data_IF_371106125810
#
_entry.id   IF_371106125810
#
_cell.length_a   1.000
_cell.length_b   1.000
_cell.length_c   1.000
_cell.angle_alpha   90.00
_cell.angle_beta   90.00
_cell.angle_gamma   90.00
#
_symmetry.space_group_name_H-M   'P 1'
#
loop_
_entity.id
_entity.type
_entity.pdbx_description
1 polymer ?
#
# COMPACT_ATOMS: atom_id res chain seq x y z
N UNK A 1 10.93 -37.98 -29.00
CA UNK A 1 10.86 -38.58 -28.11
C UNK A 1 11.55 -37.49 -26.84
N UNK A 2 13.02 -37.76 -26.02
CA UNK A 2 13.44 -36.94 -25.40
C UNK A 2 13.74 -35.10 -25.66
N UNK A 3 13.68 -34.83 -26.61
CA UNK A 3 14.00 -33.66 -27.56
C UNK A 3 12.55 -32.84 -27.64
N UNK A 4 11.24 -33.27 -27.78
CA UNK A 4 10.12 -33.08 -27.26
C UNK A 4 10.00 -32.70 -26.06
N UNK A 5 9.88 -33.59 -24.96
CA UNK A 5 10.10 -33.69 -23.87
C UNK A 5 10.38 -32.52 -23.15
N UNK A 6 11.49 -32.60 -23.43
CA UNK A 6 12.31 -30.93 -23.11
C UNK A 6 11.77 -29.74 -23.53
N UNK A 7 11.41 -29.87 -24.69
CA UNK A 7 10.90 -28.99 -25.46
C UNK A 7 9.60 -28.36 -24.59
N UNK A 8 9.24 -29.30 -24.12
CA UNK A 8 7.65 -28.97 -23.38
C UNK A 8 7.88 -28.43 -21.96
N UNK A 9 8.92 -28.98 -21.38
CA UNK A 9 9.16 -28.80 -19.81
C UNK A 9 9.76 -27.29 -19.81
N UNK A 10 10.24 -26.67 -21.02
CA UNK A 10 10.49 -25.58 -21.24
C UNK A 10 9.68 -24.52 -21.49
N UNK A 11 8.42 -25.16 -22.24
CA UNK A 11 7.44 -23.89 -22.57
C UNK A 11 6.29 -24.19 -21.60
N UNK A 12 6.00 -24.85 -21.07
CA UNK A 12 5.19 -25.10 -19.89
C UNK A 12 5.51 -23.82 -18.52
N UNK A 13 6.48 -23.92 -18.13
CA UNK A 13 6.74 -21.99 -17.42
C UNK A 13 6.60 -20.93 -17.80
N UNK A 14 6.58 -20.96 -19.14
CA UNK A 14 6.36 -19.81 -20.09
C UNK A 14 4.64 -19.36 -19.90
N UNK A 15 3.80 -20.53 -20.55
CA UNK A 15 2.19 -20.64 -20.23
C UNK A 15 1.76 -20.71 -19.15
N UNK A 16 2.63 -20.84 -17.93
CA UNK A 16 2.49 -20.65 -16.61
C UNK A 16 2.06 -18.92 -16.51
N UNK A 17 3.74 -18.52 -16.25
CA UNK A 17 3.86 -17.30 -16.32
C UNK A 17 2.21 -16.30 -16.93
N UNK A 18 2.38 -16.74 -18.23
CA UNK A 18 1.35 -15.93 -18.59
C UNK A 18 -0.14 -16.01 -18.42
N UNK A 19 -0.61 -16.79 -18.23
CA UNK A 19 -1.99 -17.73 -17.16
C UNK A 19 -2.25 -16.99 -16.01
N UNK A 20 -0.72 -16.85 -15.45
CA UNK A 20 -1.21 -15.98 -13.97
C UNK A 20 -0.72 -14.42 -14.46
N UNK A 21 -0.46 -14.19 -15.62
CA UNK A 21 -0.03 -12.23 -15.79
C UNK A 21 1.41 -12.31 -14.60
N UNK A 22 2.20 -13.13 -14.45
CA UNK A 22 3.22 -12.77 -13.26
C UNK A 22 3.90 -11.73 -13.68
N UNK A 23 4.23 -11.80 -15.44
CA UNK A 23 5.32 -10.47 -15.58
C UNK A 23 4.74 -9.43 -15.61
N UNK A 24 3.38 -8.94 -16.17
CA UNK A 24 2.54 -7.75 -16.35
C UNK A 24 2.33 -7.15 -14.38
N UNK A 25 1.83 -7.84 -13.88
CA UNK A 25 1.55 -8.01 -12.17
C UNK A 25 3.17 -7.26 -11.74
N UNK A 26 3.93 -7.46 -11.86
CA UNK A 26 5.33 -7.15 -11.38
C UNK A 26 5.87 -5.76 -12.05
N UNK A 27 5.70 -5.82 -13.22
CA UNK A 27 5.70 -4.17 -14.01
C UNK A 27 4.68 -3.14 -13.70
N UNK A 28 3.38 -3.59 -13.52
CA UNK A 28 2.26 -2.86 -12.32
C UNK A 28 2.68 -2.28 -10.91
N UNK A 29 3.78 -3.30 -10.67
CA UNK A 29 4.42 -3.00 -9.12
C UNK A 29 5.32 -1.76 -9.86
N UNK A 30 6.57 -2.45 -10.48
CA UNK A 30 7.88 -1.25 -10.93
C UNK A 30 6.62 0.42 -11.06
N UNK A 31 5.99 0.26 -11.75
CA UNK A 31 5.50 1.50 -12.44
C UNK A 31 4.68 2.21 -11.10
N UNK A 32 3.90 1.59 -10.19
CA UNK A 32 3.75 1.92 -9.31
C UNK A 32 4.90 2.73 -7.79
N UNK A 33 5.70 1.70 -7.73
CA UNK A 33 6.48 1.74 -6.77
C UNK A 33 7.51 3.03 -7.07
N UNK A 34 7.84 3.02 -8.59
CA UNK A 34 8.86 3.84 -9.00
C UNK A 34 10.31 3.50 -8.98
N UNK A 35 10.21 1.85 -9.15
CA UNK A 35 11.41 1.18 -8.76
C UNK A 35 11.90 0.15 -10.26
N UNK A 36 12.97 -0.05 -10.31
CA UNK A 36 13.40 -0.89 -11.54
C UNK A 36 12.43 -1.90 -11.71
N UNK A 37 12.16 -2.91 -12.69
CA UNK A 37 11.27 -4.50 -12.71
C UNK A 37 12.42 -4.82 -11.67
N UNK A 38 13.11 -4.81 -11.72
CA UNK A 38 14.30 -6.24 -10.62
C UNK A 38 14.05 -5.68 -9.52
N UNK A 39 14.07 -4.54 -9.15
CA UNK A 39 13.72 -4.26 -7.35
C UNK A 39 12.25 -4.83 -7.32
N UNK A 40 11.29 -4.45 -8.34
CA UNK A 40 9.87 -5.04 -7.68
C UNK A 40 10.22 -6.61 -7.90
N UNK A 41 10.86 -7.32 -8.76
CA UNK A 41 10.83 -9.08 -8.51
C UNK A 41 11.78 -9.38 -7.04
N UNK A 42 12.53 -8.87 -7.10
CA UNK A 42 13.31 -9.25 -5.79
C UNK A 42 13.16 -8.29 -4.08
N UNK A 43 12.91 -7.55 -4.99
CA UNK A 43 12.82 -6.73 -3.30
C UNK A 43 11.83 -6.57 -2.85
N UNK A 44 11.49 -6.00 -1.34
CA UNK A 44 10.28 -6.14 -0.40
C UNK A 44 9.67 -4.96 -0.10
N UNK A 45 8.05 -5.21 0.26
CA UNK A 45 7.30 -3.90 0.22
C UNK A 45 7.92 -2.90 0.76
N UNK A 46 8.91 -3.04 1.85
CA UNK A 46 9.50 -1.51 2.00
C UNK A 46 10.65 -0.51 1.50
N UNK A 47 11.14 -1.17 0.60
CA UNK A 47 11.99 -1.01 -0.25
C UNK A 47 11.00 -0.11 -1.22
N UNK A 48 9.60 -0.28 -2.11
CA UNK A 48 8.96 -0.25 -2.57
C UNK A 48 8.38 1.06 -2.24
N UNK A 49 8.03 1.73 -0.94
CA UNK A 49 7.36 2.57 -0.19
C UNK A 49 8.73 3.52 0.23
N UNK A 50 9.69 2.98 0.35
CA UNK A 50 11.48 3.65 0.58
C UNK A 50 11.23 4.87 -0.55
N UNK A 51 11.04 4.18 -1.90
CA UNK A 51 11.12 4.76 -3.08
C UNK A 51 10.15 5.97 -2.77
N UNK A 52 9.02 5.35 -2.46
CA UNK A 52 8.22 6.71 -2.72
C UNK A 52 8.17 7.78 -1.92
N UNK A 53 8.06 7.40 -0.44
CA UNK A 53 8.35 8.32 0.62
C UNK A 53 9.63 9.55 0.41
N UNK A 54 11.12 8.82 -0.08
CA UNK A 54 12.07 8.90 0.28
C UNK A 54 12.12 10.63 -1.56
N UNK A 55 11.47 10.02 -2.25
CA UNK A 55 11.13 10.71 -3.72
C UNK A 55 10.12 12.55 -3.21
N UNK A 56 8.87 11.79 -1.99
CA UNK A 56 8.20 12.56 -2.02
C UNK A 56 9.09 13.76 -0.56
N UNK A 57 9.83 13.57 0.06
CA UNK A 57 10.73 13.98 1.16
C UNK A 57 11.49 14.43 -0.13
N UNK A 58 12.17 14.21 -0.88
CA UNK A 58 13.20 15.12 -1.47
C UNK A 58 12.72 16.48 -2.22
N UNK A 59 11.58 15.98 -2.65
CA UNK A 59 10.68 17.29 -3.30
C UNK A 59 10.31 18.49 -2.08
N UNK A 60 9.78 17.75 -1.16
CA UNK A 60 9.38 18.83 0.18
C UNK A 60 10.82 19.27 0.75
N UNK A 61 11.71 19.07 0.42
CA UNK A 61 13.39 19.35 0.98
C UNK A 61 13.28 18.70 2.25
N UNK A 62 12.86 17.67 2.74
CA UNK A 62 13.01 17.03 4.15
C UNK A 62 14.21 15.77 3.76
N UNK A 63 14.82 15.67 5.14
CA UNK A 63 15.93 14.62 5.31
C UNK A 63 15.75 13.59 5.75
N UNK A 64 15.33 12.23 5.34
CA UNK A 64 15.22 11.09 5.47
C UNK A 64 16.37 10.77 6.61
N UNK A 65 16.16 10.49 7.78
CA UNK A 65 17.64 9.84 8.50
C UNK A 65 17.77 8.11 7.98
N UNK A 66 18.58 7.95 8.25
CA UNK A 66 19.29 6.87 7.84
C UNK A 66 18.53 5.53 8.90
N UNK A 67 18.13 4.41 8.56
CA UNK A 67 17.43 3.51 9.56
C UNK A 67 18.42 2.38 10.09
N UNK A 68 18.55 3.09 11.40
CA UNK A 68 19.18 1.82 12.70
C UNK A 68 18.27 1.26 12.86
N UNK A 69 18.94 -0.11 12.74
CA UNK A 69 18.22 -1.54 13.34
C UNK A 69 18.23 -1.30 14.60
N UNK A 70 17.03 -0.55 15.26
CA UNK A 70 16.57 -0.90 16.65
C UNK A 70 16.53 -2.91 16.85
N UNK A 71 16.69 -2.82 18.34
CA UNK A 71 16.34 -4.32 18.86
C UNK A 71 14.81 -4.77 18.72
N UNK A 72 14.36 -6.36 18.48
CA UNK A 72 12.55 -6.39 18.48
C UNK A 72 12.12 -5.64 19.78
N UNK A 73 10.91 -5.28 19.53
CA UNK A 73 10.43 -4.62 20.14
C UNK A 73 9.43 -5.25 20.69
N UNK A 74 8.32 -5.43 21.57
CA UNK A 74 7.67 -6.26 22.12
C UNK A 74 6.17 -6.19 21.12
N UNK A 75 5.67 -7.39 20.99
CA UNK A 75 4.44 -7.12 20.02
C UNK A 75 3.47 -6.25 20.78
N UNK A 76 2.54 -5.66 19.62
CA UNK A 76 2.06 -4.28 19.64
C UNK A 76 0.67 -5.43 19.89
N UNK A 77 -0.18 -4.95 20.44
CA UNK A 77 -2.29 -5.21 20.40
C UNK A 77 -2.51 -4.94 19.10
N UNK A 78 -2.76 -6.37 18.17
CA UNK A 78 -3.28 -6.21 17.14
C UNK A 78 -5.11 -5.94 17.19
N UNK A 79 -5.41 -6.47 15.64
CA UNK A 79 -6.64 -6.18 15.14
C UNK A 79 -7.93 -6.84 16.73
N UNK A 80 -8.92 -6.33 16.87
CA UNK A 80 -9.96 -6.68 17.71
C UNK A 80 -11.01 -7.93 16.81
N UNK A 81 -11.40 -9.00 17.23
CA UNK A 81 -11.85 -9.59 16.60
C UNK A 81 -13.24 -10.10 17.76
N UNK A 82 -14.67 -10.11 17.30
CA UNK A 82 -15.50 -9.77 18.12
C UNK A 82 -15.70 -11.53 18.41
N UNK A 83 -15.91 -12.08 19.15
CA UNK A 83 -16.37 -13.53 19.44
C UNK A 83 -18.26 -13.46 18.95
N UNK A 84 -18.34 -14.59 18.23
CA UNK A 84 -19.77 -14.87 17.61
C UNK A 84 -20.08 -16.50 17.63
N UNK A 85 -21.34 -16.62 18.44
CA UNK A 85 -21.62 -18.00 18.78
C UNK A 85 -22.02 -18.59 17.43
N UNK A 86 -21.51 -19.78 17.48
CA UNK A 86 -21.44 -20.47 16.52
C UNK A 86 -23.17 -20.87 15.51
N UNK A 87 -23.75 -20.82 14.70
CA UNK A 87 -25.08 -20.78 14.51
C UNK A 87 -24.88 -20.64 12.64
N UNK A 88 -26.31 -20.77 12.22
CA UNK A 88 -26.74 -20.73 11.31
C UNK A 88 -27.55 -19.54 11.19
N UNK A 89 -26.87 -18.45 10.90
CA UNK A 89 -27.76 -16.59 9.91
C UNK A 89 -28.24 -16.57 8.98
N UNK A 90 -29.44 -16.50 8.39
CA UNK A 90 -29.78 -15.95 7.65
C UNK A 90 -29.93 -14.66 7.24
N UNK A 91 -29.65 -14.18 6.21
CA UNK A 91 -30.20 -12.65 5.77
C UNK A 91 -28.67 -11.55 6.76
N UNK A 92 -27.77 -12.35 6.46
CA UNK A 92 -26.49 -11.41 6.94
C UNK A 92 -25.75 -10.39 6.02
N UNK A 93 -25.88 -9.14 6.64
CA UNK A 93 -25.29 -8.51 5.59
C UNK A 93 -23.76 -7.95 6.59
N UNK A 94 -22.64 -7.90 5.09
CA UNK A 94 -21.59 -7.24 5.55
C UNK A 94 -21.52 -6.06 5.40
N UNK A 95 -21.13 -5.25 6.34
CA UNK A 95 -20.56 -3.91 6.45
C UNK A 95 -18.92 -3.91 6.44
N UNK A 96 -18.26 -3.05 5.40
CA UNK A 96 -16.92 -3.09 5.64
C UNK A 96 -16.39 -1.55 5.41
N UNK A 97 -14.92 -1.23 6.05
CA UNK A 97 -14.75 0.26 5.88
C UNK A 97 -13.91 -0.08 4.48
N UNK A 98 -13.85 0.93 3.61
CA UNK A 98 -13.12 1.00 2.53
C UNK A 98 -11.51 1.66 2.76
N UNK A 99 -10.54 1.06 2.91
CA UNK A 99 -9.23 1.22 3.26
C UNK A 99 -9.47 1.76 4.64
N UNK A 100 -9.85 1.18 5.69
CA UNK A 100 -9.97 1.67 7.32
C UNK A 100 -8.24 2.33 7.87
N UNK A 101 -7.19 1.67 7.53
CA UNK A 101 -6.12 2.27 8.54
C UNK A 101 -5.32 3.40 7.21
N UNK A 102 -5.47 3.41 5.80
CA UNK A 102 -5.15 4.53 4.97
C UNK A 102 -6.28 5.59 5.57
N UNK A 103 -7.43 5.82 5.73
CA UNK A 103 -8.28 6.57 5.89
C UNK A 103 -8.19 7.33 7.61
N UNK A 104 -7.68 6.48 8.31
CA UNK A 104 -6.88 6.70 10.04
C UNK A 104 -6.00 7.36 9.51
N UNK A 105 -5.04 7.27 9.12
CA UNK A 105 -3.96 8.28 8.73
C UNK A 105 -4.14 9.31 8.00
N UNK A 106 -5.27 9.14 7.20
CA UNK A 106 -5.35 10.90 6.81
C UNK A 106 -6.03 11.17 7.66
N UNK A 107 -7.16 10.77 7.98
CA UNK A 107 -8.03 12.25 9.00
C UNK A 107 -7.39 12.90 10.39
N UNK A 108 -6.09 11.56 10.73
CA UNK A 108 -5.39 12.57 11.81
C UNK A 108 -4.30 12.91 12.27
N UNK A 109 -3.83 12.99 10.51
CA UNK A 109 -2.45 13.65 9.94
C UNK A 109 -1.56 12.51 10.53
N UNK A 110 -1.34 10.99 10.47
CA UNK A 110 -0.17 10.75 11.14
C UNK A 110 1.02 10.25 10.19
N UNK A 111 2.29 10.90 11.01
CA UNK A 111 2.89 11.01 10.18
C UNK A 111 4.46 11.18 11.20
N UNK A 112 5.80 10.73 10.70
CA UNK A 112 6.82 11.22 11.34
C UNK A 112 7.27 12.60 11.21
N UNK A 113 6.45 13.13 10.14
CA UNK A 113 6.79 14.79 10.18
C UNK A 113 6.49 15.23 11.10
N UNK A 114 4.91 14.96 11.45
CA UNK A 114 4.00 15.66 12.24
C UNK A 114 3.89 15.00 14.06
N UNK A 115 4.95 14.11 14.58
CA UNK A 115 4.70 13.71 15.60
C UNK A 115 4.79 14.71 16.64
N UNK A 116 4.49 14.83 17.68
CA UNK A 116 4.91 16.08 18.62
C UNK A 116 5.49 15.18 19.54
N UNK A 117 6.62 15.62 19.91
CA UNK A 117 7.37 15.21 21.63
C UNK A 117 6.97 15.48 22.32
N UNK A 118 7.17 15.23 23.69
CA UNK A 118 6.50 16.47 24.91
C UNK A 118 6.83 17.37 25.26
N UNK A 119 7.34 18.14 24.90
CA UNK A 119 8.20 19.38 24.91
C UNK A 119 7.53 20.82 24.76
N UNK A 120 6.59 20.34 23.30
CA UNK A 120 5.98 21.66 22.76
C UNK A 120 4.32 21.90 22.82
N UNK A 121 3.99 22.21 24.30
CA UNK A 121 1.96 22.48 24.47
C UNK A 121 1.33 23.38 23.86
N UNK A 122 1.95 23.86 22.70
CA UNK A 122 1.87 25.32 22.27
C UNK A 122 0.81 25.24 20.98
N UNK A 123 0.73 23.79 21.04
CA UNK A 123 -0.28 23.51 19.18
C UNK A 123 -1.37 22.86 18.95
N UNK A 124 -2.14 23.09 18.00
CA UNK A 124 -3.21 22.71 17.77
C UNK A 124 -2.80 20.85 17.40
N UNK A 125 -3.39 19.51 18.03
CA UNK A 125 -2.73 18.74 18.00
C UNK A 125 -4.01 17.50 18.13
N UNK A 126 -4.02 16.19 17.28
CA UNK A 126 -4.70 15.17 17.25
C UNK A 126 -3.79 14.46 18.46
N UNK A 127 -4.62 13.53 19.41
CA UNK A 127 -4.08 12.67 20.33
C UNK A 127 -4.22 11.28 20.54
N UNK A 128 -3.64 10.10 19.63
CA UNK A 128 -3.97 8.55 19.42
C UNK A 128 -4.50 7.59 20.39
N UNK A 129 -5.13 6.83 20.99
CA UNK A 129 -5.38 6.40 21.97
C UNK A 129 -4.08 5.67 22.55
N UNK A 130 -2.84 4.98 21.93
CA UNK A 130 -1.71 5.32 22.51
C UNK A 130 -0.69 6.14 23.63
N UNK A 131 -1.03 7.45 23.20
CA UNK A 131 -1.21 8.38 24.06
C UNK A 131 -0.16 9.63 23.25
N UNK A 132 0.18 9.25 21.71
CA UNK A 132 1.15 9.85 20.80
C UNK A 132 0.45 11.26 20.36
N UNK A 133 1.07 12.11 20.46
CA UNK A 133 0.31 13.47 19.61
C UNK A 133 0.88 13.50 18.37
N UNK A 134 0.17 14.04 17.34
CA UNK A 134 0.36 14.63 16.13
C UNK A 134 -0.14 16.27 16.13
N UNK A 135 0.37 17.25 14.72
CA UNK A 135 -0.12 17.94 14.69
C UNK A 135 -1.20 18.13 14.10
N UNK A 136 -2.06 18.71 13.65
CA UNK A 136 -3.39 19.10 12.77
C UNK A 136 -2.86 19.57 11.22
N UNK A 137 -4.18 18.34 10.69
CA UNK A 137 -3.29 19.24 8.97
C UNK A 137 -3.39 20.99 8.73
N UNK A 138 -4.09 21.48 9.48
CA UNK A 138 -3.93 22.85 9.64
C UNK A 138 -2.57 23.86 9.93
N UNK A 139 -1.69 23.14 10.70
CA UNK A 139 -0.50 23.50 11.10
C UNK A 139 0.71 23.18 10.37
N UNK A 140 0.48 22.17 9.93
CA UNK A 140 1.62 21.12 8.25
C UNK A 140 0.81 19.72 8.15
N UNK A 141 0.98 19.95 7.06
CA UNK A 141 0.52 18.32 6.31
C UNK A 141 1.62 17.26 6.73
N UNK A 142 1.14 16.10 6.82
CA UNK A 142 2.36 15.04 6.77
C UNK A 142 2.12 14.25 5.33
N UNK A 143 3.64 14.07 5.15
CA UNK A 143 4.09 13.64 4.04
C UNK A 143 3.73 12.30 4.04
N UNK A 144 3.18 11.28 4.83
CA UNK A 144 2.86 9.94 4.61
C UNK A 144 0.99 9.91 4.14
N UNK A 145 0.46 10.90 4.93
CA UNK A 145 -0.88 11.24 4.79
C UNK A 145 -1.26 11.66 3.40
N UNK A 146 -0.33 12.27 3.00
CA UNK A 146 -0.22 12.96 1.18
C UNK A 146 -0.57 11.98 0.21
N UNK A 147 0.70 11.10 0.66
CA UNK A 147 1.44 10.23 -0.33
C UNK A 147 0.19 9.14 -0.25
N UNK A 148 -0.48 8.78 0.75
CA UNK A 148 -1.84 7.51 0.52
C UNK A 148 -3.05 8.42 0.13
N UNK A 149 -3.27 9.86 0.28
CA UNK A 149 -4.05 10.51 -0.86
C UNK A 149 -3.98 10.15 -2.28
N UNK A 150 -2.44 10.52 -2.45
CA UNK A 150 -2.44 10.47 -4.01
C UNK A 150 -2.75 8.96 -4.43
N UNK A 151 -2.04 7.91 -3.62
CA UNK A 151 -2.24 6.35 -4.01
C UNK A 151 -4.01 6.46 -4.24
N UNK A 152 -4.56 6.33 -2.86
CA UNK A 152 -5.81 6.18 -3.20
C UNK A 152 -6.69 6.92 -4.79
N UNK A 153 -6.02 8.45 -4.40
CA UNK A 153 -6.53 8.99 -6.03
C UNK A 153 -6.69 8.16 -7.56
N UNK A 154 -5.17 7.53 -7.68
CA UNK A 154 -4.89 7.12 -8.58
C UNK A 154 -5.64 5.67 -8.33
N UNK A 155 -5.63 4.68 -7.43
CA UNK A 155 -6.78 3.86 -7.41
C UNK A 155 -7.91 4.19 -7.98
N UNK A 156 -8.60 5.28 -7.27
CA UNK A 156 -9.94 5.47 -7.93
C UNK A 156 -10.19 5.85 -9.68
N UNK A 157 -9.08 6.51 -10.24
CA UNK A 157 -9.07 6.60 -11.26
C UNK A 157 -8.59 5.38 -12.04
N UNK A 158 -8.38 4.43 -12.10
CA UNK A 158 -7.49 3.15 -12.65
C UNK A 158 -8.98 2.08 -12.76
N UNK A 159 -9.78 2.17 -11.15
CA UNK A 159 -11.25 1.71 -10.92
C UNK A 159 -12.10 2.42 -12.11
N UNK A 160 -12.31 3.90 -12.14
CA UNK A 160 -12.77 4.31 -13.03
C UNK A 160 -12.77 3.79 -14.64
N UNK A 161 -11.56 3.59 -14.85
CA UNK A 161 -10.90 3.11 -16.33
C UNK A 161 -11.53 1.87 -16.89
N UNK A 162 -11.04 1.13 -15.55
CA UNK A 162 -11.42 -0.39 -15.55
C UNK A 162 -12.80 -0.43 -15.73
N UNK A 163 -13.81 0.45 -15.28
CA UNK A 163 -15.33 0.63 -15.87
C UNK A 163 -15.72 0.98 -16.93
N UNK A 164 -15.02 1.66 -17.44
CA UNK A 164 -15.49 2.43 -19.05
C UNK A 164 -14.40 1.55 -19.92
N UNK A 165 -13.53 0.84 -19.48
CA UNK A 165 -12.55 -0.46 -20.42
C UNK A 165 -13.49 -1.35 -21.49
N UNK A 166 -13.50 -1.04 -22.70
CA UNK A 166 -14.73 -1.86 -23.97
C UNK A 166 -13.52 -3.30 -24.09
N UNK A 167 -12.68 -3.36 -23.98
CA UNK A 167 -11.85 -4.07 -24.25
C UNK A 167 -10.98 -4.94 -23.59
N UNK A 168 -11.00 -6.19 -23.02
CA UNK A 168 -10.33 -7.06 -22.37
C UNK A 168 -8.65 -7.29 -21.68
N UNK A 169 -8.44 -6.86 -22.72
CA UNK A 169 -6.38 -6.12 -21.86
C UNK A 169 -6.41 -5.20 -21.35
N UNK A 170 -7.43 -4.15 -21.80
CA UNK A 170 -7.51 -2.54 -21.17
C UNK A 170 -7.76 -2.88 -19.56
N UNK A 171 -9.13 -3.51 -19.52
CA UNK A 171 -9.66 -3.89 -18.65
C UNK A 171 -8.65 -4.52 -17.76
N UNK A 172 -7.56 -5.34 -17.95
CA UNK A 172 -7.03 -6.54 -17.41
C UNK A 172 -5.72 -5.43 -16.68
N UNK A 173 -5.19 -4.93 -17.58
CA UNK A 173 -4.52 -3.57 -17.38
C UNK A 173 -4.66 -3.16 -16.13
N UNK A 174 -5.63 -2.33 -15.94
CA UNK A 174 -6.47 -1.00 -15.18
C UNK A 174 -6.61 -1.97 -13.66
N UNK A 175 -6.96 -3.09 -13.79
CA UNK A 175 -7.47 -4.52 -12.64
C UNK A 175 -5.61 -4.47 -11.98
N UNK A 176 -4.73 -5.20 -12.61
CA UNK A 176 -3.56 -4.78 -12.03
C UNK A 176 -3.12 -3.95 -11.67
N UNK A 177 -3.02 -2.83 -12.18
CA UNK A 177 -2.77 -1.10 -11.27
C UNK A 177 -3.48 -1.11 -9.92
N UNK A 178 -4.91 -1.57 -9.97
CA UNK A 178 -5.83 -0.74 -8.72
C UNK A 178 -5.41 -1.98 -7.96
N UNK A 179 -4.94 -3.09 -7.74
CA UNK A 179 -5.16 -4.33 -6.99
C UNK A 179 -3.49 -3.75 -6.50
N UNK A 180 -2.48 -3.46 -7.21
CA UNK A 180 -1.30 -3.18 -6.52
C UNK A 180 -1.15 -1.94 -5.60
N UNK A 181 -1.85 -0.42 -5.83
CA UNK A 181 -2.58 0.55 -5.56
C UNK A 181 -2.96 0.33 -4.48
N UNK A 182 -3.55 -1.21 -3.97
CA UNK A 182 -4.54 -1.32 -2.57
C UNK A 182 -3.25 -2.24 -1.68
N UNK A 183 -2.06 -2.88 -2.08
CA UNK A 183 -1.42 -3.52 -1.22
C UNK A 183 -0.11 -2.92 -1.25
N UNK A 184 0.13 -1.86 -1.62
CA UNK A 184 1.39 -1.27 -1.47
C UNK A 184 1.20 -0.01 0.08
#
# INVERSE_FOLDING_TARGET
>A
MVLEYCAQDALLPIEILDAISATARKEALAAVGKVPLETAIIGTTSQWLDSLVIRLADRENIAVPMTRRGGKSDAITGGYVHDIEGGRYPWVAVLDFKSMYPSIMISNNICHTTRVDALDDSSEVNQSPSGTKFLKKSVREGLVPRLLEDLMAQRDEHKALMKSANDEPTRLFHDQMQSRLKFS
#
